data_IF_398316667635
#
_entry.id   IF_398316667635
#
_cell.length_a   1.000
_cell.length_b   1.000
_cell.length_c   1.000
_cell.angle_alpha   90.00
_cell.angle_beta   90.00
_cell.angle_gamma   90.00
#
_symmetry.space_group_name_H-M   'P 1'
#
loop_
_entity.id
_entity.type
_entity.pdbx_description
1 polymer ?
#
# COMPACT_ATOMS: atom_id res chain seq x y z
N UNK A 1 33.90 10.46 5.16
CA UNK A 1 33.24 8.73 5.03
C UNK A 1 31.73 9.01 4.74
N UNK A 2 31.09 8.78 3.79
CA UNK A 2 29.91 8.94 3.55
C UNK A 2 28.80 7.91 4.25
N UNK A 3 27.84 8.38 5.06
CA UNK A 3 27.51 7.45 5.95
C UNK A 3 26.19 7.11 4.89
N UNK A 4 26.08 5.72 4.65
CA UNK A 4 24.77 5.46 3.74
C UNK A 4 23.64 5.18 4.96
N UNK A 5 22.95 6.43 5.10
CA UNK A 5 21.89 6.28 6.07
C UNK A 5 20.62 5.12 5.63
N UNK A 6 20.50 4.24 6.22
CA UNK A 6 19.40 3.08 5.86
C UNK A 6 18.31 3.47 6.50
N UNK A 7 17.55 3.64 5.60
CA UNK A 7 15.85 4.09 5.87
C UNK A 7 15.02 3.35 6.51
N UNK A 8 14.61 3.78 7.87
CA UNK A 8 14.02 2.76 9.04
C UNK A 8 12.57 2.67 8.39
N UNK A 9 11.93 1.60 8.19
CA UNK A 9 10.45 1.47 7.57
C UNK A 9 10.13 0.42 8.38
N UNK A 10 8.61 1.03 9.12
CA UNK A 10 7.89 0.41 10.17
C UNK A 10 6.87 0.66 9.80
N UNK A 11 5.46 -0.61 10.68
CA UNK A 11 4.71 -0.49 10.41
C UNK A 11 3.60 0.69 11.52
N UNK A 12 2.81 1.26 11.72
CA UNK A 12 1.87 2.08 12.46
C UNK A 12 1.67 1.42 13.83
N UNK A 13 2.17 1.79 14.81
CA UNK A 13 1.60 1.10 16.33
C UNK A 13 3.29 0.30 16.47
N UNK A 14 4.09 0.16 16.17
CA UNK A 14 5.48 -0.87 15.78
C UNK A 14 6.43 0.35 16.85
N UNK A 15 6.91 0.29 18.18
CA UNK A 15 8.01 1.09 18.93
C UNK A 15 9.02 1.01 18.00
N UNK A 16 9.64 2.47 17.72
CA UNK A 16 10.96 2.64 17.39
C UNK A 16 11.68 2.69 18.58
N UNK A 17 13.17 2.33 18.37
CA UNK A 17 14.41 2.23 19.91
C UNK A 17 15.26 2.82 19.37
N UNK A 18 15.23 4.67 18.91
CA UNK A 18 16.52 5.26 18.01
C UNK A 18 17.90 4.87 19.57
N UNK A 19 18.88 4.98 19.16
CA UNK A 19 20.47 4.56 19.64
C UNK A 19 20.76 6.39 19.87
N UNK A 20 20.88 6.84 21.10
CA UNK A 20 20.93 8.49 21.26
C UNK A 20 21.42 8.03 22.42
N UNK A 21 22.59 9.16 22.48
CA UNK A 21 23.25 9.81 24.24
C UNK A 21 22.19 10.63 24.84
N UNK A 22 22.14 10.50 26.34
CA UNK A 22 21.51 11.21 27.32
C UNK A 22 21.10 12.47 26.72
N UNK A 23 20.61 14.03 26.87
CA UNK A 23 20.35 15.10 26.93
C UNK A 23 20.08 15.47 25.78
N UNK A 24 20.07 14.39 24.20
CA UNK A 24 19.99 14.80 23.08
C UNK A 24 18.10 15.62 22.76
N UNK A 25 18.14 16.65 22.26
CA UNK A 25 16.54 16.89 21.69
C UNK A 25 15.96 15.68 20.26
N UNK A 26 15.62 15.53 20.14
CA UNK A 26 14.60 14.18 19.02
C UNK A 26 13.49 15.06 18.44
N UNK A 27 13.36 15.29 17.24
CA UNK A 27 12.25 15.66 16.23
C UNK A 27 12.28 14.62 15.33
N UNK A 28 10.66 14.55 15.50
CA UNK A 28 10.30 13.88 14.17
C UNK A 28 9.53 14.61 13.12
N UNK A 29 9.57 14.90 12.22
CA UNK A 29 8.35 15.83 11.39
C UNK A 29 8.47 15.23 9.82
N UNK A 30 7.85 15.95 8.91
CA UNK A 30 7.55 15.95 7.72
C UNK A 30 7.49 17.40 6.98
N UNK A 31 8.32 17.18 5.76
CA UNK A 31 7.67 18.63 5.00
C UNK A 31 6.57 19.37 4.55
N UNK A 32 5.26 18.55 4.96
CA UNK A 32 3.96 19.06 4.65
C UNK A 32 3.49 19.29 6.12
N UNK A 33 3.75 18.47 7.29
CA UNK A 33 2.69 18.79 8.83
C UNK A 33 4.00 19.82 9.33
N UNK A 34 5.29 19.64 9.25
CA UNK A 34 6.33 19.98 10.47
C UNK A 34 6.73 18.70 11.37
N UNK A 35 6.73 19.44 12.68
CA UNK A 35 7.04 18.38 13.80
C UNK A 35 6.11 17.74 14.00
N UNK A 36 5.94 16.46 14.21
CA UNK A 36 4.66 15.73 14.91
C UNK A 36 5.03 15.15 16.24
N UNK A 37 6.32 14.98 16.44
CA UNK A 37 6.92 14.68 18.09
C UNK A 37 8.38 15.68 17.81
N UNK A 38 7.99 15.59 19.61
CA UNK A 38 9.46 16.34 19.95
C UNK A 38 9.30 16.14 20.99
N UNK A 39 10.81 16.22 21.46
CA UNK A 39 11.45 15.43 23.38
C UNK A 39 12.38 16.16 23.14
N UNK A 40 12.36 17.12 24.21
CA UNK A 40 13.92 17.78 24.71
C UNK A 40 14.43 16.79 25.81
N UNK A 41 15.50 16.95 26.01
CA UNK A 41 16.55 16.07 27.40
C UNK A 41 15.78 14.78 27.30
N UNK A 42 16.20 13.87 26.33
CA UNK A 42 15.68 12.93 25.90
C UNK A 42 16.68 11.43 26.36
N UNK A 43 16.26 10.41 27.44
CA UNK A 43 17.04 9.71 27.85
C UNK A 43 17.21 8.81 26.80
N UNK A 44 19.32 8.28 27.34
CA UNK A 44 19.61 7.33 26.43
C UNK A 44 18.44 6.34 25.81
N UNK A 45 19.03 5.87 24.69
CA UNK A 45 17.88 4.79 24.03
C UNK A 45 16.42 5.38 23.73
N UNK A 46 16.35 6.63 23.31
CA UNK A 46 14.81 6.68 23.78
C UNK A 46 13.71 6.19 22.83
N UNK A 47 12.58 5.61 23.26
CA UNK A 47 11.45 4.89 22.66
C UNK A 47 10.08 5.70 22.11
N UNK A 48 10.28 6.08 20.74
CA UNK A 48 8.98 5.94 20.29
C UNK A 48 8.03 5.18 19.70
N UNK A 49 6.38 5.75 20.19
CA UNK A 49 5.17 5.23 20.25
C UNK A 49 4.66 5.53 18.75
N UNK A 50 4.83 5.12 18.03
CA UNK A 50 4.48 5.07 16.47
C UNK A 50 2.56 5.30 16.16
N UNK A 51 2.37 5.06 17.60
CA UNK A 51 0.60 4.67 17.38
C UNK A 51 -0.02 6.06 16.63
N UNK A 52 0.14 6.65 16.86
CA UNK A 52 -0.23 8.42 16.50
C UNK A 52 -0.20 9.38 15.35
N UNK A 53 0.90 8.42 14.87
CA UNK A 53 1.80 8.72 13.74
C UNK A 53 1.04 7.85 12.50
N UNK A 54 0.37 9.01 11.42
CA UNK A 54 -0.03 9.45 10.14
C UNK A 54 0.85 8.23 9.27
N UNK A 55 0.01 7.94 8.16
CA UNK A 55 0.84 7.17 7.09
C UNK A 55 1.69 7.66 6.42
N UNK A 56 2.91 7.58 6.27
CA UNK A 56 3.56 8.58 4.88
C UNK A 56 5.34 8.32 6.04
N UNK A 57 6.24 9.16 5.05
CA UNK A 57 7.56 9.70 4.91
C UNK A 57 7.62 10.20 5.96
N UNK A 58 8.67 10.03 6.90
CA UNK A 58 8.92 11.44 8.18
C UNK A 58 10.89 11.03 8.08
N UNK A 59 11.05 12.10 8.91
CA UNK A 59 12.92 12.67 8.96
C UNK A 59 12.72 12.38 10.38
N UNK A 60 13.42 11.90 10.98
CA UNK A 60 14.18 11.69 12.49
C UNK A 60 15.47 12.57 12.69
N UNK A 61 15.31 13.65 13.41
CA UNK A 61 16.38 14.54 12.96
C UNK A 61 16.46 14.62 14.91
N UNK A 62 18.05 13.93 15.18
CA UNK A 62 18.66 14.42 17.01
C UNK A 62 19.59 15.38 16.65
N UNK A 63 19.32 16.63 17.62
CA UNK A 63 20.59 17.46 18.28
C UNK A 63 21.07 17.51 19.28
N UNK A 64 21.81 18.08 19.45
CA UNK A 64 22.94 18.24 20.56
C UNK A 64 23.60 19.30 20.67
N UNK A 65 23.01 20.29 21.79
CA UNK A 65 23.41 21.80 22.05
C UNK A 65 23.52 22.16 20.67
N UNK A 66 22.47 22.70 20.25
CA UNK A 66 21.77 23.02 19.24
C UNK A 66 22.60 22.48 17.76
N UNK A 67 23.58 21.60 17.69
CA UNK A 67 24.01 21.01 16.58
C UNK A 67 23.67 19.76 15.99
N UNK A 68 23.60 19.03 14.67
CA UNK A 68 23.00 18.13 14.04
C UNK A 68 23.79 17.45 14.62
N UNK A 69 23.86 16.29 15.51
CA UNK A 69 24.14 14.54 15.52
C UNK A 69 23.88 13.82 14.89
N UNK A 70 22.34 13.63 14.14
CA UNK A 70 21.98 11.98 12.74
C UNK A 70 20.62 12.70 12.80
N UNK A 71 20.20 12.51 11.10
CA UNK A 71 19.32 12.51 10.79
C UNK A 71 18.86 11.29 9.97
N UNK A 72 17.74 10.73 10.07
CA UNK A 72 17.32 9.44 9.68
C UNK A 72 15.79 9.64 8.70
N UNK A 73 15.84 9.38 7.49
CA UNK A 73 14.59 8.79 7.00
C UNK A 73 13.56 7.47 7.55
N UNK A 74 12.31 8.01 7.91
CA UNK A 74 11.76 7.12 8.88
C UNK A 74 9.84 7.03 7.79
N UNK A 75 9.85 5.94 7.41
CA UNK A 75 8.60 5.34 6.83
C UNK A 75 7.86 5.00 7.36
N UNK A 76 6.47 5.24 7.56
CA UNK A 76 5.40 4.71 8.57
C UNK A 76 4.54 4.26 7.58
N UNK A 77 4.72 2.50 7.39
CA UNK A 77 3.19 1.71 7.18
C UNK A 77 2.07 1.63 7.53
N UNK A 78 0.55 1.43 7.32
CA UNK A 78 -0.63 0.98 7.73
C UNK A 78 -0.43 -0.38 8.23
N UNK A 79 -0.93 -0.33 9.14
CA UNK A 79 -1.31 -1.64 9.88
C UNK A 79 -1.68 -2.67 9.07
N UNK A 80 -2.81 -2.80 8.52
CA UNK A 80 -3.55 -3.35 7.64
C UNK A 80 -3.29 -2.52 5.79
N UNK A 81 -2.32 -3.86 5.10
CA UNK A 81 -2.53 -2.67 4.16
C UNK A 81 -3.65 -2.73 2.84
N UNK A 82 -4.47 -1.93 3.32
CA UNK A 82 -6.09 -1.22 2.58
C UNK A 82 -5.60 -2.13 1.15
N UNK A 83 -6.03 -3.14 0.97
CA UNK A 83 -6.18 -3.69 -0.39
C UNK A 83 -6.89 -2.83 -1.33
N UNK A 84 -6.35 -2.55 -2.39
CA UNK A 84 -6.94 -1.70 -3.53
C UNK A 84 -8.02 -2.46 -4.21
N UNK A 85 -8.88 -1.17 -4.63
CA UNK A 85 -10.17 -1.46 -4.98
C UNK A 85 -9.52 -2.68 -6.85
N UNK A 86 -8.59 -1.72 -7.05
CA UNK A 86 -7.80 -3.10 -8.36
C UNK A 86 -7.71 -3.88 -7.68
N UNK A 87 -6.73 -4.64 -6.63
CA UNK A 87 -6.33 -5.84 -6.34
C UNK A 87 -7.14 -6.34 -5.99
N UNK A 88 -8.27 -6.05 -5.12
CA UNK A 88 -9.84 -6.46 -5.08
C UNK A 88 -10.04 -7.30 -5.98
N UNK A 89 -10.76 -6.28 -7.31
CA UNK A 89 -11.24 -7.03 -8.46
C UNK A 89 -10.45 -7.92 -8.96
N UNK A 90 -8.94 -7.52 -9.13
CA UNK A 90 -8.43 -9.15 -9.83
C UNK A 90 -8.49 -9.97 -8.93
N UNK A 91 -8.31 -10.12 -7.41
CA UNK A 91 -8.67 -11.45 -7.06
C UNK A 91 -10.21 -11.85 -7.01
N UNK A 92 -10.75 -11.24 -6.66
CA UNK A 92 -12.30 -11.41 -7.10
C UNK A 92 -12.34 -12.34 -8.36
N UNK A 93 -11.84 -11.90 -9.38
CA UNK A 93 -12.28 -11.92 -10.52
C UNK A 93 -11.60 -13.60 -10.97
N UNK A 94 -10.26 -13.81 -10.42
CA UNK A 94 -9.56 -14.89 -9.96
C UNK A 94 -10.13 -15.93 -9.64
N UNK A 95 -10.68 -15.62 -8.30
CA UNK A 95 -11.72 -16.62 -7.67
C UNK A 95 -12.75 -17.13 -8.34
N UNK A 96 -13.65 -15.99 -8.99
CA UNK A 96 -15.08 -16.68 -10.05
C UNK A 96 -14.22 -17.59 -10.79
N UNK A 97 -13.16 -17.40 -11.64
CA UNK A 97 -12.67 -18.20 -12.95
C UNK A 97 -12.09 -19.94 -12.19
N UNK A 98 -11.58 -19.43 -10.97
CA UNK A 98 -11.48 -20.87 -10.05
C UNK A 98 -12.56 -21.71 -10.24
N UNK A 99 -13.80 -21.08 -9.66
CA UNK A 99 -15.02 -21.58 -9.59
C UNK A 99 -15.26 -22.08 -10.57
N UNK A 100 -15.71 -21.42 -11.87
CA UNK A 100 -15.90 -21.79 -13.12
C UNK A 100 -15.21 -23.27 -13.68
N UNK A 101 -13.84 -22.92 -13.31
CA UNK A 101 -13.41 -23.90 -13.52
C UNK A 101 -13.56 -25.34 -12.55
N UNK A 102 -13.30 -25.28 -11.53
CA UNK A 102 -13.59 -26.49 -10.77
C UNK A 102 -15.08 -27.36 -11.40
N UNK A 103 -16.11 -25.97 -11.61
CA UNK A 103 -17.71 -26.59 -12.13
C UNK A 103 -17.34 -27.42 -13.89
N UNK A 104 -16.70 -27.11 -13.91
CA UNK A 104 -16.39 -27.76 -15.10
C UNK A 104 -15.66 -28.80 -15.36
N UNK A 105 -14.56 -28.60 -14.46
CA UNK A 105 -13.82 -29.77 -14.39
C UNK A 105 -14.40 -30.94 -13.77
N UNK A 106 -15.76 -30.68 -12.69
CA UNK A 106 -16.60 -31.77 -11.84
C UNK A 106 -15.71 -31.88 -10.16
N UNK A 107 -14.78 -31.03 -9.81
CA UNK A 107 -13.92 -31.09 -8.58
C UNK A 107 -14.95 -30.70 -7.98
N UNK A 108 -15.34 -31.82 -6.69
CA UNK A 108 -16.42 -31.16 -5.33
C UNK A 108 -15.67 -30.56 -4.50
N UNK A 109 -14.77 -30.97 -4.63
CA UNK A 109 -13.45 -30.46 -3.28
C UNK A 109 -12.99 -28.82 -2.87
N UNK A 110 -12.66 -28.67 -4.41
CA UNK A 110 -12.14 -27.30 -4.56
C UNK A 110 -13.31 -26.16 -4.55
N UNK A 111 -14.74 -26.58 -4.53
CA UNK A 111 -15.71 -25.68 -4.16
C UNK A 111 -16.07 -25.26 -2.80
N UNK A 112 -15.49 -26.47 -2.07
CA UNK A 112 -16.12 -26.23 -0.35
C UNK A 112 -15.02 -24.84 0.22
N UNK A 113 -14.12 -24.17 -0.59
CA UNK A 113 -13.36 -23.33 0.40
C UNK A 113 -13.06 -21.95 -0.73
N UNK A 114 -13.61 -21.72 -0.93
CA UNK A 114 -14.10 -20.55 -2.17
C UNK A 114 -14.80 -19.52 -1.89
N UNK A 115 -14.98 -18.92 -0.29
CA UNK A 115 -15.98 -17.93 0.50
C UNK A 115 -14.90 -16.37 0.33
N UNK A 116 -15.45 -15.76 0.04
CA UNK A 116 -14.96 -14.24 0.17
C UNK A 116 -15.67 -13.23 0.97
N UNK A 117 -15.31 -12.93 1.85
CA UNK A 117 -15.60 -11.94 2.70
C UNK A 117 -17.12 -11.93 2.80
N UNK A 118 -17.37 -13.61 3.11
CA UNK A 118 -18.88 -13.52 3.33
C UNK A 118 -19.45 -13.94 2.12
N UNK A 119 -19.57 -13.92 1.18
CA UNK A 119 -20.11 -14.23 -0.16
C UNK A 119 -19.20 -15.79 -0.40
N UNK A 120 -20.24 -16.75 -0.46
CA UNK A 120 -19.77 -18.24 -0.41
C UNK A 120 -20.57 -18.37 -2.41
N UNK A 121 -19.87 -18.33 -3.43
CA UNK A 121 -20.00 -18.36 -4.69
C UNK A 121 -20.51 -19.96 -4.76
N UNK A 122 -20.26 -21.15 -4.51
CA UNK A 122 -20.57 -22.11 -4.29
C UNK A 122 -21.99 -22.55 -4.60
N UNK A 123 -23.07 -22.07 -4.60
CA UNK A 123 -24.51 -22.42 -4.70
C UNK A 123 -24.78 -21.48 -5.96
N UNK A 124 -24.12 -20.31 -6.07
CA UNK A 124 -24.60 -19.96 -7.70
C UNK A 124 -24.61 -20.63 -8.97
N UNK A 125 -25.37 -20.31 -9.98
CA UNK A 125 -25.62 -20.48 -11.13
C UNK A 125 -24.15 -20.79 -12.72
N UNK A 126 -24.09 -21.15 -13.63
CA UNK A 126 -22.81 -21.24 -14.00
C UNK A 126 -22.56 -19.80 -14.70
N UNK A 127 -24.18 -19.43 -15.31
CA UNK A 127 -24.20 -18.43 -15.96
C UNK A 127 -24.57 -17.43 -15.28
N UNK A 128 -24.77 -17.17 -13.79
CA UNK A 128 -24.84 -16.22 -12.33
C UNK A 128 -23.07 -15.67 -12.59
N UNK A 129 -22.49 -16.54 -12.49
CA UNK A 129 -20.59 -16.47 -12.24
C UNK A 129 -20.57 -15.94 -13.80
N UNK A 130 -20.83 -16.19 -15.05
CA UNK A 130 -19.81 -16.14 -16.04
C UNK A 130 -20.30 -14.91 -16.23
N UNK A 131 -21.43 -13.98 -15.61
CA UNK A 131 -22.21 -12.84 -15.62
C UNK A 131 -21.45 -11.78 -14.46
N UNK A 132 -21.14 -12.03 -13.66
CA UNK A 132 -20.02 -11.75 -12.46
C UNK A 132 -19.20 -11.58 -12.86
N UNK A 133 -18.38 -12.66 -13.48
CA UNK A 133 -16.63 -12.07 -13.84
C UNK A 133 -16.70 -10.89 -14.88
N UNK A 134 -17.69 -11.08 -15.86
CA UNK A 134 -17.96 -9.63 -17.57
C UNK A 134 -18.10 -8.36 -16.33
N UNK A 135 -19.20 -8.56 -15.23
CA UNK A 135 -19.30 -7.00 -14.96
C UNK A 135 -17.96 -6.67 -13.75
N UNK A 136 -17.62 -7.86 -13.57
CA UNK A 136 -16.59 -7.30 -12.42
C UNK A 136 -15.21 -6.54 -13.47
N UNK A 137 -14.78 -7.79 -14.91
CA UNK A 137 -13.72 -7.26 -16.02
C UNK A 137 -14.29 -5.61 -16.38
N UNK A 138 -15.43 -5.35 -16.22
CA UNK A 138 -15.95 -4.13 -16.92
C UNK A 138 -15.78 -3.03 -15.85
N UNK A 139 -15.59 -3.51 -14.66
CA UNK A 139 -15.16 -2.81 -13.44
C UNK A 139 -13.81 -2.71 -13.11
N UNK A 140 -12.94 -3.64 -13.20
CA UNK A 140 -11.42 -3.08 -13.25
C UNK A 140 -11.46 -2.32 -14.96
N UNK A 141 -11.46 -2.41 -15.84
CA UNK A 141 -11.21 -2.09 -17.62
C UNK A 141 -11.32 -0.47 -16.79
N UNK A 142 -12.62 -0.14 -16.62
CA UNK A 142 -13.42 1.15 -15.93
C UNK A 142 -12.07 2.00 -15.07
N UNK A 143 -11.69 1.45 -14.02
CA UNK A 143 -11.00 1.75 -13.78
C UNK A 143 -9.06 1.99 -13.81
N UNK A 144 -8.54 1.37 -14.34
CA UNK A 144 -7.43 1.06 -15.07
C UNK A 144 -7.43 2.36 -16.29
N UNK A 145 -8.67 2.50 -17.03
CA UNK A 145 -8.73 3.81 -18.34
C UNK A 145 -9.14 5.11 -16.92
N UNK A 146 -9.37 4.92 -15.81
CA UNK A 146 -9.74 6.00 -15.26
C UNK A 146 -8.01 6.76 -14.53
N UNK A 147 -7.23 5.73 -13.89
CA UNK A 147 -6.11 5.77 -13.96
C UNK A 147 -4.74 5.73 -14.92
N UNK A 148 -5.04 5.67 -15.80
CA UNK A 148 -4.31 6.04 -17.07
C UNK A 148 -4.92 7.50 -17.65
N UNK A 149 -6.03 7.67 -17.31
CA UNK A 149 -6.26 9.28 -18.15
C UNK A 149 -5.94 10.22 -16.84
N UNK A 150 -5.65 9.80 -15.68
CA UNK A 150 -4.99 11.11 -14.51
C UNK A 150 -3.64 10.92 -14.65
N UNK A 151 -3.21 9.64 -15.04
CA UNK A 151 -1.15 9.57 -15.70
C UNK A 151 -0.98 10.62 -16.87
N UNK A 152 -1.91 10.96 -17.64
CA UNK A 152 -2.40 11.59 -18.90
C UNK A 152 -2.13 11.13 -20.36
N UNK A 153 -2.45 9.73 -20.12
CA UNK A 153 -1.87 8.94 -21.33
C UNK A 153 -3.65 8.71 -21.64
N UNK A 154 -3.52 9.08 -23.28
CA UNK A 154 -5.06 9.50 -24.28
C UNK A 154 -5.17 8.19 -24.60
N UNK A 155 -6.37 7.85 -24.29
CA UNK A 155 -7.05 6.43 -25.33
C UNK A 155 -7.04 6.40 -26.07
N UNK A 156 -6.34 7.27 -27.35
CA UNK A 156 -6.44 7.13 -28.24
C UNK A 156 -4.93 7.29 -29.14
N UNK A 157 -4.62 6.56 -29.45
CA UNK A 157 -3.46 6.19 -30.16
C UNK A 157 -3.78 6.71 -31.83
N UNK A 158 -2.88 7.80 -31.69
CA UNK A 158 -3.08 8.43 -33.01
C UNK A 158 -2.30 7.61 -34.50
N UNK A 159 -2.81 6.74 -35.04
CA UNK A 159 -2.03 6.11 -36.32
C UNK A 159 -1.76 7.33 -37.04
N UNK A 160 -0.51 7.48 -37.14
CA UNK A 160 0.06 8.28 -38.37
C UNK A 160 -0.09 7.80 -40.03
N UNK A 161 -1.11 8.05 -40.73
CA UNK A 161 -1.06 7.32 -41.73
C UNK A 161 -0.07 8.29 -42.80
N UNK A 162 1.13 7.32 -43.30
CA UNK A 162 2.01 8.02 -44.17
C UNK A 162 1.50 7.56 -45.24
N UNK A 163 1.01 8.73 -46.53
CA UNK A 163 0.64 8.16 -48.28
C UNK A 163 1.84 8.17 -48.68
N UNK A 164 2.44 7.23 -49.08
CA UNK A 164 3.60 6.54 -50.35
C UNK A 164 2.62 7.42 -51.44
N UNK A 165 3.28 8.58 -52.70
CA UNK A 165 2.78 8.48 -53.75
C UNK A 165 3.18 7.33 -54.40
#
# INVERSE_FOLDING_TARGET
MSLELIPLVIRKGEKITLANEEGVTIQVGNNSKGIIYQVDDSPANHEIKTLDFAEGKYTIVITFDDELVSMQELTVLPVFAKQSKKEYLRETIALIEQVIFARLSGDEAALSQMTVKGNTFAYESLGVLQQLKTDYERQLSKLIQAERRKQGISPIKNIKLRLTR
#
